data_IF_897786646458
#
_entry.id   IF_897786646458
#
_cell.length_a   1.000
_cell.length_b   1.000
_cell.length_c   1.000
_cell.angle_alpha   90.00
_cell.angle_beta   90.00
_cell.angle_gamma   90.00
#
_symmetry.space_group_name_H-M   'P 1'
#
loop_
_entity.id
_entity.type
_entity.pdbx_description
1 polymer ?
#
# COMPACT_ATOMS: atom_id res chain seq x y z
N UNK A 1 -11.09 25.70 -5.37
CA UNK A 1 -10.23 24.99 -4.62
C UNK A 1 -10.69 23.15 -4.36
N UNK A 2 -12.20 23.34 -4.02
CA UNK A 2 -12.65 21.88 -3.61
C UNK A 2 -12.98 21.33 -4.80
N UNK A 3 -13.21 21.80 -5.90
CA UNK A 3 -13.51 20.91 -7.51
C UNK A 3 -11.89 19.99 -8.02
N UNK A 4 -11.13 20.58 -7.36
CA UNK A 4 -9.66 20.42 -7.89
C UNK A 4 -9.03 18.83 -6.64
N UNK A 5 -9.05 19.14 -5.24
CA UNK A 5 -9.03 18.19 -4.35
C UNK A 5 -10.26 17.41 -4.72
N UNK A 6 -11.29 17.11 -4.68
CA UNK A 6 -12.40 16.47 -5.35
C UNK A 6 -12.28 15.68 -6.79
N UNK A 7 -11.34 16.33 -7.87
CA UNK A 7 -10.84 15.59 -8.66
C UNK A 7 -9.48 14.69 -8.39
N UNK A 8 -9.09 15.07 -7.49
CA UNK A 8 -7.47 14.37 -7.65
C UNK A 8 -8.24 13.43 -6.73
N UNK A 9 -9.29 13.40 -5.52
CA UNK A 9 -9.73 12.15 -4.63
C UNK A 9 -10.04 11.32 -5.54
N UNK A 10 -10.67 11.32 -6.81
CA UNK A 10 -11.51 10.32 -7.77
C UNK A 10 -10.68 9.84 -8.41
N UNK A 11 -9.52 10.69 -9.45
CA UNK A 11 -8.26 10.09 -10.06
C UNK A 11 -7.38 9.21 -9.31
N UNK A 12 -7.15 9.31 -8.21
CA UNK A 12 -6.17 8.70 -7.51
C UNK A 12 -6.43 7.41 -7.07
N UNK A 13 -7.81 6.66 -7.42
CA UNK A 13 -8.01 5.34 -6.89
C UNK A 13 -7.94 4.81 -8.59
N UNK A 14 -8.49 5.44 -9.60
CA UNK A 14 -8.41 4.73 -10.82
C UNK A 14 -6.39 4.72 -11.15
N UNK A 15 -5.95 5.98 -10.90
CA UNK A 15 -4.23 6.18 -11.27
C UNK A 15 -3.53 4.50 -10.29
N UNK A 16 -4.13 4.11 -9.27
CA UNK A 16 -3.54 3.73 -8.19
C UNK A 16 -4.37 1.45 -8.95
N UNK A 17 -5.20 1.63 -9.17
CA UNK A 17 -5.84 0.59 -10.01
C UNK A 17 -4.96 0.14 -11.12
N UNK A 18 -4.98 1.19 -12.19
CA UNK A 18 -3.96 1.01 -13.22
C UNK A 18 -2.86 0.54 -13.08
N UNK A 19 -1.76 1.07 -12.17
CA UNK A 19 -0.83 1.14 -11.52
C UNK A 19 -0.68 -0.50 -10.88
N UNK A 20 -1.27 -0.72 -10.33
CA UNK A 20 -1.54 -2.56 -9.49
C UNK A 20 -1.70 -3.57 -10.93
N UNK A 21 -2.80 -3.21 -11.38
CA UNK A 21 -2.79 -3.76 -12.70
C UNK A 21 -1.99 -3.59 -13.76
N UNK A 22 -1.02 -3.15 -13.93
CA UNK A 22 0.33 -2.95 -14.36
C UNK A 22 1.16 -4.29 -14.07
N UNK A 23 1.46 -3.83 -12.79
CA UNK A 23 2.51 -4.59 -12.08
C UNK A 23 1.94 -6.10 -12.06
N UNK A 24 0.76 -6.09 -11.55
CA UNK A 24 0.12 -8.00 -11.69
C UNK A 24 0.52 -8.72 -13.18
N UNK A 25 0.44 -7.28 -14.16
CA UNK A 25 0.33 -8.43 -15.62
C UNK A 25 1.98 -8.40 -15.84
N UNK A 26 2.66 -7.20 -15.35
CA UNK A 26 4.11 -7.37 -15.31
C UNK A 26 4.66 -9.23 -14.26
N UNK A 27 4.07 -8.96 -13.14
CA UNK A 27 4.13 -10.15 -12.54
C UNK A 27 3.71 -11.57 -13.12
N UNK A 28 2.34 -10.94 -13.68
CA UNK A 28 2.14 -12.50 -14.03
C UNK A 28 2.96 -13.36 -15.63
N UNK A 29 3.71 -11.58 -16.54
CA UNK A 29 4.71 -12.45 -17.40
C UNK A 29 6.03 -12.79 -16.79
N UNK A 30 6.38 -12.41 -15.68
CA UNK A 30 7.61 -13.07 -14.78
C UNK A 30 7.27 -14.39 -14.45
N UNK A 31 6.18 -14.78 -14.48
CA UNK A 31 5.95 -16.05 -13.67
C UNK A 31 5.49 -16.96 -14.98
N UNK A 32 5.16 -16.61 -16.24
CA UNK A 32 4.80 -17.30 -17.57
C UNK A 32 6.67 -17.70 -17.69
N UNK A 33 6.69 -19.62 -18.74
CA UNK A 33 7.59 -19.98 -18.70
C UNK A 33 7.78 -19.32 -19.81
N UNK A 34 8.82 -18.51 -19.89
CA UNK A 34 8.69 -17.85 -21.18
C UNK A 34 9.72 -16.76 -21.66
N UNK A 35 9.87 -15.85 -20.33
CA UNK A 35 10.49 -14.70 -20.63
C UNK A 35 10.88 -13.84 -19.75
N UNK A 36 11.49 -13.75 -18.38
CA UNK A 36 11.77 -12.82 -17.85
C UNK A 36 11.96 -11.18 -18.30
N UNK A 37 11.18 -10.50 -18.43
CA UNK A 37 11.25 -9.06 -19.30
C UNK A 37 12.94 -8.65 -18.11
N UNK A 38 13.64 -8.57 -19.62
CA UNK A 38 14.53 -7.87 -18.96
C UNK A 38 14.57 -6.64 -18.34
N UNK A 39 14.44 -6.21 -17.11
CA UNK A 39 13.93 -5.14 -17.42
C UNK A 39 15.80 -4.25 -16.75
N UNK A 40 15.69 -3.08 -17.95
CA UNK A 40 16.46 -2.67 -18.44
C UNK A 40 17.34 -1.80 -17.21
N UNK A 41 17.01 -1.54 -16.01
CA UNK A 41 17.27 -1.07 -14.79
C UNK A 41 16.37 -1.25 -13.54
N UNK A 42 17.37 -1.61 -12.62
CA UNK A 42 16.20 -1.53 -11.05
C UNK A 42 15.67 -0.05 -10.97
N UNK A 43 15.48 1.23 -11.48
CA UNK A 43 14.77 2.13 -11.39
C UNK A 43 13.13 2.36 -11.23
N UNK A 44 13.07 1.43 -12.12
CA UNK A 44 11.56 1.39 -12.20
C UNK A 44 10.93 0.60 -11.11
N UNK A 45 11.90 -0.38 -10.69
CA UNK A 45 11.16 -1.00 -9.70
C UNK A 45 11.06 -0.80 -8.57
N UNK A 46 12.52 0.06 -8.15
CA UNK A 46 12.70 0.78 -6.72
C UNK A 46 11.34 2.08 -6.69
N UNK A 47 10.87 2.41 -8.14
CA UNK A 47 10.32 3.77 -8.36
C UNK A 47 8.70 2.89 -7.91
N UNK A 48 8.56 1.73 -8.14
CA UNK A 48 7.34 1.08 -7.99
C UNK A 48 7.00 0.28 -6.50
N UNK A 49 8.06 0.38 -5.93
CA UNK A 49 8.36 0.02 -4.02
C UNK A 49 8.22 1.53 -3.88
N UNK A 50 8.93 2.51 -3.81
CA UNK A 50 8.99 3.76 -3.47
C UNK A 50 6.86 4.49 -3.42
N UNK A 51 6.33 3.77 -4.43
CA UNK A 51 5.07 4.37 -4.53
C UNK A 51 3.84 3.02 -4.10
N UNK A 52 4.66 2.32 -3.96
CA UNK A 52 3.28 1.16 -2.74
C UNK A 52 3.93 1.37 -1.46
N UNK A 53 4.68 1.59 -1.01
CA UNK A 53 5.27 2.28 0.39
C UNK A 53 4.10 3.38 1.12
N UNK A 54 4.21 4.57 0.06
CA UNK A 54 3.41 5.72 -0.34
C UNK A 54 2.13 5.77 0.15
N UNK A 55 1.74 4.40 -0.96
CA UNK A 55 0.23 4.41 -1.25
C UNK A 55 -0.07 3.84 0.24
N UNK A 56 0.40 2.76 0.81
CA UNK A 56 -0.04 1.99 1.52
C UNK A 56 0.55 3.13 3.01
N UNK A 57 1.53 3.75 3.47
CA UNK A 57 1.05 5.18 4.26
C UNK A 57 0.29 6.20 4.41
N UNK A 58 -0.33 6.25 2.73
CA UNK A 58 -1.32 7.22 2.70
C UNK A 58 -2.26 6.76 3.22
N UNK A 59 -2.76 5.32 2.75
CA UNK A 59 -4.12 4.72 2.92
C UNK A 59 -4.13 4.96 4.15
N UNK A 60 -2.98 4.04 5.60
CA UNK A 60 -3.10 4.02 6.42
C UNK A 60 -3.56 5.15 7.26
N UNK A 61 -2.98 6.40 7.25
CA UNK A 61 -2.44 7.49 7.97
C UNK A 61 -4.02 8.11 7.46
N UNK A 62 -5.30 7.93 6.40
CA UNK A 62 -5.77 8.34 5.51
C UNK A 62 -7.17 7.60 7.00
N UNK A 63 -7.40 6.01 6.85
CA UNK A 63 -8.14 5.18 7.40
C UNK A 63 -7.65 5.28 9.29
N UNK A 64 -6.83 5.70 9.81
CA UNK A 64 -6.82 6.00 11.26
C UNK A 64 -7.03 7.78 11.49
N UNK A 65 -6.87 8.21 10.53
CA UNK A 65 -7.68 9.48 10.65
C UNK A 65 -8.97 9.58 10.68
N UNK A 66 -9.87 8.98 9.56
CA UNK A 66 -11.13 8.95 9.51
C UNK A 66 -11.87 7.56 10.28
N UNK A 67 -11.61 6.39 10.27
CA UNK A 67 -12.29 5.32 11.28
C UNK A 67 -11.85 5.23 12.63
N UNK A 68 -10.29 5.33 13.13
CA UNK A 68 -9.81 5.06 14.19
C UNK A 68 -10.26 5.75 15.14
N UNK A 69 -10.97 7.06 14.93
CA UNK A 69 -10.83 8.46 15.82
C UNK A 69 -9.26 9.37 15.64
N UNK A 70 -8.40 9.01 15.14
CA UNK A 70 -7.30 9.92 14.78
C UNK A 70 -6.05 9.45 15.69
N UNK A 71 -5.12 9.67 15.46
CA UNK A 71 -4.04 9.83 16.47
C UNK A 71 -4.01 10.52 18.00
N UNK A 72 -5.21 11.30 18.25
CA UNK A 72 -5.29 11.73 19.38
C UNK A 72 -6.19 11.47 20.42
N UNK A 73 -7.36 10.82 19.67
CA UNK A 73 -8.08 10.35 20.85
C UNK A 73 -8.73 8.90 20.27
N UNK A 74 -7.94 7.72 20.64
CA UNK A 74 -8.37 6.26 19.79
C UNK A 74 -9.63 5.73 20.76
N UNK A 75 -9.99 6.36 22.25
CA UNK A 75 -10.42 5.62 23.10
C UNK A 75 -11.99 6.54 23.09
N UNK A 76 -12.48 7.82 22.58
CA UNK A 76 -13.19 8.38 21.98
C UNK A 76 -14.12 7.95 20.92
N UNK A 77 -13.63 7.02 19.70
CA UNK A 77 -13.91 7.07 18.76
C UNK A 77 -15.71 6.12 19.00
N UNK A 78 -15.67 5.42 19.58
CA UNK A 78 -16.98 4.68 19.49
C UNK A 78 -18.18 5.68 20.05
N UNK A 79 -17.74 7.15 21.43
CA UNK A 79 -18.96 7.87 21.92
C UNK A 79 -18.88 8.29 20.65
N UNK A 80 -17.87 9.16 20.13
CA UNK A 80 -18.42 9.93 18.30
C UNK A 80 -18.94 9.46 17.27
N UNK A 81 -18.72 8.12 17.36
CA UNK A 81 -19.46 7.56 15.89
C UNK A 81 -20.87 6.74 16.55
N UNK A 82 -20.75 6.50 17.56
CA UNK A 82 -22.17 5.60 18.18
C UNK A 82 -22.90 5.95 18.98
N UNK A 83 -22.20 6.71 20.18
CA UNK A 83 -23.05 7.35 21.21
C UNK A 83 -22.34 7.08 22.99
N UNK A 84 -21.44 5.62 22.19
CA UNK A 84 -21.65 4.38 23.00
C UNK A 84 -20.11 4.84 24.13
N UNK A 85 -20.11 5.05 25.39
CA UNK A 85 -19.02 5.28 26.02
C UNK A 85 -18.03 3.88 26.71
N UNK A 86 -17.82 2.78 25.34
CA UNK A 86 -16.96 1.60 25.37
C UNK A 86 -15.73 1.96 24.62
N UNK A 87 -14.72 1.16 25.53
CA UNK A 87 -13.30 1.38 24.63
C UNK A 87 -13.65 0.84 23.68
N UNK A 88 -13.01 1.17 22.36
CA UNK A 88 -12.91 0.18 20.97
C UNK A 88 -12.24 -1.03 21.38
N UNK A 89 -12.75 -2.06 20.72
CA UNK A 89 -11.94 -3.48 20.77
C UNK A 89 -10.97 -3.58 19.67
N UNK A 90 -9.93 -3.99 19.73
CA UNK A 90 -8.36 -3.96 18.78
C UNK A 90 -8.56 -5.36 18.43
N UNK A 91 -8.84 -5.42 16.97
CA UNK A 91 -9.12 -7.04 16.71
C UNK A 91 -7.43 -7.23 16.51
N UNK A 92 -6.55 -8.35 17.17
CA UNK A 92 -5.18 -7.90 16.82
C UNK A 92 -4.91 -9.12 15.45
N UNK A 93 -5.67 -9.63 14.96
CA UNK A 93 -5.23 -10.30 13.47
C UNK A 93 -5.11 -9.31 12.43
N UNK A 94 -5.48 -7.82 12.26
CA UNK A 94 -5.65 -6.78 11.19
C UNK A 94 -4.72 -5.49 12.06
N UNK A 95 -4.12 -4.78 10.87
CA UNK A 95 -3.57 -3.75 11.18
C UNK A 95 -4.36 -2.61 11.96
N UNK A 96 -5.40 -2.51 11.11
CA UNK A 96 -6.85 -1.71 11.91
C UNK A 96 -7.53 -2.29 11.71
N UNK A 97 -8.32 -2.48 13.04
CA UNK A 97 -9.00 -3.48 13.17
C UNK A 97 -9.71 -2.49 14.47
N UNK A 98 -10.61 -0.96 14.41
CA UNK A 98 -11.53 -0.59 15.36
C UNK A 98 -13.14 -1.70 15.51
N UNK A 99 -13.41 -2.12 16.61
CA UNK A 99 -14.58 -2.81 16.62
C UNK A 99 -15.32 -2.57 17.65
N UNK A 100 -16.58 -1.38 17.81
CA UNK A 100 -17.50 -1.05 18.68
C UNK A 100 -18.73 -2.17 18.48
N UNK A 101 -19.03 -2.53 19.73
CA UNK A 101 -20.31 -3.20 19.82
C UNK A 101 -20.39 -4.23 18.83
N UNK A 102 -19.54 -4.81 18.57
CA UNK A 102 -19.46 -5.88 17.49
C UNK A 102 -19.36 -5.25 15.83
N UNK A 103 -19.52 -3.90 15.80
CA UNK A 103 -19.69 -3.71 14.23
C UNK A 103 -18.17 -2.68 14.28
N UNK A 104 -17.81 -3.23 13.30
CA UNK A 104 -16.71 -2.92 12.87
C UNK A 104 -16.30 -1.57 11.94
N UNK A 105 -15.51 -0.68 12.31
CA UNK A 105 -15.52 0.64 11.41
C UNK A 105 -15.35 0.59 10.56
N UNK A 106 -13.92 0.15 10.16
CA UNK A 106 -12.83 0.30 9.25
C UNK A 106 -13.77 -1.06 8.01
N UNK A 107 -13.60 -0.58 6.68
CA UNK A 107 -14.25 -1.00 6.23
C UNK A 107 -13.35 -1.67 4.93
N UNK A 108 -14.32 -3.39 4.88
CA UNK A 108 -13.35 -4.56 5.00
C UNK A 108 -12.22 -4.54 3.68
N UNK A 109 -12.52 -3.68 3.05
CA UNK A 109 -11.46 -3.65 1.96
C UNK A 109 -10.02 -2.64 2.64
N UNK A 110 -9.76 -1.93 3.32
CA UNK A 110 -9.03 -1.57 3.78
C UNK A 110 -7.89 -2.02 4.25
N UNK A 111 -7.92 -3.22 4.97
CA UNK A 111 -7.20 -4.08 5.20
C UNK A 111 -6.28 -4.98 4.27
N UNK A 112 -7.10 -5.37 3.64
CA UNK A 112 -6.84 -6.28 1.92
C UNK A 112 -5.68 -5.34 1.32
N UNK A 113 -6.05 -4.47 1.18
CA UNK A 113 -5.70 -3.55 0.11
C UNK A 113 -4.00 -2.49 0.61
N UNK A 114 -3.89 -2.91 2.33
CA UNK A 114 -2.56 -1.90 2.64
C UNK A 114 -1.92 -3.66 2.98
N UNK A 115 -2.06 -4.71 2.88
CA UNK A 115 -1.73 -6.39 2.57
C UNK A 115 -0.92 -5.95 1.16
N UNK A 116 -1.78 -6.05 0.32
CA UNK A 116 -1.58 -5.70 -0.85
C UNK A 116 -0.59 -4.88 -1.24
N UNK A 117 -0.57 -3.47 -0.80
CA UNK A 117 0.22 -2.68 -0.71
C UNK A 117 1.30 -3.31 -0.42
N UNK A 118 1.77 -3.23 0.91
CA UNK A 118 3.15 -3.90 1.53
C UNK A 118 3.55 -4.94 0.99
N UNK A 119 3.20 -6.20 0.22
CA UNK A 119 3.07 -7.16 -0.20
C UNK A 119 4.52 -6.62 -1.60
N UNK A 120 3.41 -5.91 -2.59
CA UNK A 120 4.05 -5.29 -3.72
C UNK A 120 5.11 -4.59 -3.20
N UNK A 121 4.99 -3.35 -2.69
CA UNK A 121 6.36 -3.17 -2.27
C UNK A 121 7.60 -4.04 -1.81
N UNK A 122 7.42 -4.97 -0.82
CA UNK A 122 8.60 -5.96 -0.56
C UNK A 122 8.91 -6.39 -2.12
N UNK A 123 8.13 -7.18 -3.00
CA UNK A 123 8.52 -8.28 -3.92
C UNK A 123 8.89 -6.95 -5.04
N UNK A 124 8.54 -5.98 -5.29
CA UNK A 124 9.39 -4.97 -6.41
C UNK A 124 10.47 -4.52 -5.47
N UNK A 125 10.78 -4.37 -3.86
CA UNK A 125 12.61 -4.35 -3.33
C UNK A 125 13.48 -5.46 -3.77
N UNK A 126 12.77 -6.50 -3.43
CA UNK A 126 13.50 -7.96 -3.42
C UNK A 126 13.68 -8.40 -5.00
N UNK A 127 12.92 -7.70 -5.78
CA UNK A 127 13.40 -8.02 -7.35
C UNK A 127 14.45 -6.77 -7.79
N UNK A 128 14.40 -5.71 -6.87
CA UNK A 128 15.49 -4.50 -7.58
C UNK A 128 16.42 -5.13 -6.41
N UNK A 129 16.82 -5.47 -5.58
CA UNK A 129 17.90 -6.60 -5.03
C UNK A 129 18.47 -7.80 -5.74
N UNK A 130 17.68 -8.50 -6.04
CA UNK A 130 18.65 -9.19 -6.79
C UNK A 130 18.54 -9.42 -8.30
N UNK A 131 18.35 -8.05 -9.13
CA UNK A 131 19.21 -7.55 -10.19
C UNK A 131 19.95 -6.62 -9.65
N UNK A 132 20.03 -6.06 -8.94
CA UNK A 132 21.31 -5.50 -8.17
C UNK A 132 23.07 -6.36 -8.09
N UNK A 133 22.15 -7.33 -7.22
CA UNK A 133 23.15 -8.81 -7.16
C UNK A 133 23.74 -9.82 -8.03
N UNK A 134 22.80 -9.46 -9.60
CA UNK A 134 23.37 -10.24 -10.59
C UNK A 134 23.64 -9.75 -11.81
N UNK A 135 24.09 -7.97 -11.28
CA UNK A 135 25.03 -7.03 -12.17
C UNK A 135 26.60 -8.26 -12.24
N UNK A 136 26.94 -8.57 -13.46
CA UNK A 136 28.52 -8.10 -13.60
C UNK A 136 29.42 -6.94 -13.17
N UNK A 137 30.12 -6.88 -11.81
CA UNK A 137 30.65 -6.18 -11.29
C UNK A 137 31.07 -5.36 -13.13
N UNK A 138 31.26 -4.38 -13.06
CA UNK A 138 31.69 -3.84 -14.53
C UNK A 138 33.08 -2.89 -14.06
N UNK A 139 34.24 -3.70 -13.28
CA UNK A 139 35.19 -3.68 -12.66
C UNK A 139 36.36 -3.68 -14.12
N UNK A 140 37.25 -2.30 -14.55
CA UNK A 140 38.74 -2.37 -15.01
C UNK A 140 38.50 -2.41 -16.93
N UNK A 141 38.37 -1.45 -17.73
CA UNK A 141 38.43 -0.81 -18.47
C UNK A 141 38.77 0.93 -18.70
N UNK A 142 39.70 0.84 -17.52
CA UNK A 142 40.89 2.28 -18.17
C UNK A 142 42.18 1.39 -18.09
N UNK A 143 42.72 0.96 -19.13
CA UNK A 143 44.22 1.26 -19.56
C UNK A 143 44.39 1.66 -20.31
#
# INVERSE_FOLDING_TARGET
>A
MMVFVAVLLWVSPVIFAMSVLTVVVQLARWLLPGGLPRVPSAKPLLFGAALAWSGAGTLYVHAVGTYAGGFLFPDSVCLLELGTDEPPESRRHFPLGVVCQGTEMVPGWVNPALYALLVLGVVSLTAAAVYASTRPDRKSSHV
#
